data_IF_350733199555
#
_entry.id   IF_350733199555
#
_cell.length_a   1.000
_cell.length_b   1.000
_cell.length_c   1.000
_cell.angle_alpha   90.00
_cell.angle_beta   90.00
_cell.angle_gamma   90.00
#
_symmetry.space_group_name_H-M   'P 1'
#
loop_
_entity.id
_entity.type
_entity.pdbx_description
1 polymer ?
#
# COMPACT_ATOMS: atom_id res chain seq x y z
N UNK A 1 -50.11 11.82 -48.40
CA UNK A 1 -49.37 12.93 -48.50
C UNK A 1 -48.73 13.35 -47.13
N UNK A 2 -49.54 13.58 -46.26
CA UNK A 2 -49.28 13.65 -44.63
C UNK A 2 -48.26 12.41 -43.50
N UNK A 3 -48.44 11.05 -44.16
CA UNK A 3 -47.90 10.30 -43.25
C UNK A 3 -46.30 10.23 -43.51
N UNK A 4 -45.78 10.04 -44.24
CA UNK A 4 -44.50 10.35 -44.92
C UNK A 4 -44.22 11.83 -44.27
N UNK A 5 -44.68 13.02 -44.50
CA UNK A 5 -44.37 14.08 -43.51
C UNK A 5 -43.74 13.80 -42.08
N UNK A 6 -45.05 13.22 -41.78
CA UNK A 6 -44.72 13.28 -39.78
C UNK A 6 -43.65 12.00 -40.12
N UNK A 7 -43.28 10.84 -40.69
CA UNK A 7 -42.38 10.08 -40.31
C UNK A 7 -40.97 10.71 -40.50
N UNK A 8 -41.06 12.07 -41.35
CA UNK A 8 -39.49 12.23 -41.71
C UNK A 8 -39.51 13.39 -40.54
N UNK A 9 -40.59 14.28 -40.09
CA UNK A 9 -40.17 15.02 -38.72
C UNK A 9 -39.80 14.05 -37.40
N UNK A 10 -40.32 13.22 -36.88
CA UNK A 10 -40.10 12.29 -36.30
C UNK A 10 -38.56 12.06 -36.50
N UNK A 11 -38.46 11.57 -37.42
CA UNK A 11 -36.82 10.82 -38.07
C UNK A 11 -35.60 12.09 -37.42
N UNK A 12 -36.10 13.24 -38.16
CA UNK A 12 -35.55 14.40 -37.92
C UNK A 12 -34.91 15.23 -36.67
N UNK A 13 -36.03 14.85 -35.83
CA UNK A 13 -36.11 15.05 -34.33
C UNK A 13 -35.27 13.78 -33.69
N UNK A 14 -35.07 12.71 -33.93
CA UNK A 14 -34.37 11.77 -33.50
C UNK A 14 -32.91 11.83 -33.53
N UNK A 15 -32.45 11.82 -35.34
CA UNK A 15 -31.21 12.06 -35.19
C UNK A 15 -30.81 13.73 -34.45
N UNK A 16 -30.96 14.70 -34.01
CA UNK A 16 -30.49 15.95 -33.74
C UNK A 16 -30.92 15.56 -32.09
N UNK A 17 -31.81 14.67 -31.73
CA UNK A 17 -31.82 14.39 -29.58
C UNK A 17 -29.88 13.08 -30.03
N UNK A 18 -29.54 12.04 -31.17
CA UNK A 18 -28.76 11.58 -30.78
C UNK A 18 -27.57 12.33 -31.07
N UNK A 19 -27.71 13.34 -31.70
CA UNK A 19 -26.20 13.82 -31.75
C UNK A 19 -26.45 15.22 -30.61
N UNK A 20 -27.35 15.04 -29.91
CA UNK A 20 -27.03 16.31 -28.29
C UNK A 20 -26.73 15.29 -27.60
N UNK A 21 -26.50 13.79 -27.42
CA UNK A 21 -26.32 13.39 -26.31
C UNK A 21 -25.05 12.45 -26.82
N UNK A 22 -24.30 12.93 -27.95
CA UNK A 22 -23.11 12.41 -28.24
C UNK A 22 -22.40 13.83 -27.74
N UNK A 23 -22.67 15.34 -28.13
CA UNK A 23 -22.09 16.04 -27.15
C UNK A 23 -21.99 16.30 -25.71
N UNK A 24 -22.96 15.63 -25.67
CA UNK A 24 -22.79 16.11 -23.81
C UNK A 24 -22.25 14.60 -22.93
N UNK A 25 -21.95 13.52 -23.79
CA UNK A 25 -21.20 12.29 -23.34
C UNK A 25 -19.58 13.12 -23.14
N UNK A 26 -18.85 13.78 -23.63
CA UNK A 26 -17.84 14.73 -23.50
C UNK A 26 -17.55 14.88 -21.85
N UNK A 27 -18.33 14.30 -20.63
CA UNK A 27 -17.99 14.68 -19.38
C UNK A 27 -16.68 13.50 -19.22
N UNK A 28 -16.27 12.67 -19.87
CA UNK A 28 -14.71 11.72 -19.63
C UNK A 28 -13.36 12.94 -20.17
N UNK A 29 -13.41 13.65 -20.86
CA UNK A 29 -12.50 14.04 -21.22
C UNK A 29 -11.72 15.20 -20.33
N UNK A 30 -12.86 16.06 -19.33
CA UNK A 30 -12.21 17.07 -18.45
C UNK A 30 -11.61 15.89 -17.26
N UNK A 31 -12.14 14.68 -17.02
CA UNK A 31 -11.21 13.87 -16.25
C UNK A 31 -9.77 13.51 -16.92
N UNK A 32 -10.03 13.24 -17.51
CA UNK A 32 -8.46 12.84 -18.84
C UNK A 32 -7.36 13.58 -18.74
N UNK A 33 -7.77 15.19 -19.06
CA UNK A 33 -7.45 16.27 -18.82
C UNK A 33 -6.46 16.56 -17.22
N UNK A 34 -7.37 16.32 -16.41
CA UNK A 34 -7.08 16.11 -14.89
C UNK A 34 -5.40 15.19 -14.63
N UNK A 35 -6.04 14.15 -15.02
CA UNK A 35 -5.07 12.81 -15.16
C UNK A 35 -3.97 13.12 -15.68
N UNK A 36 -3.64 13.50 -17.23
CA UNK A 36 -2.92 14.02 -17.27
C UNK A 36 -1.54 14.97 -16.83
N UNK A 37 -2.35 15.71 -16.36
CA UNK A 37 -1.98 16.83 -15.64
C UNK A 37 -1.02 16.57 -14.50
N UNK A 38 -1.83 15.86 -13.48
CA UNK A 38 -1.14 15.18 -12.79
C UNK A 38 -0.02 14.17 -12.85
N UNK A 39 -0.36 13.26 -13.90
CA UNK A 39 1.07 12.62 -14.41
C UNK A 39 2.40 13.17 -15.03
N UNK A 40 2.31 14.10 -15.69
CA UNK A 40 2.58 15.44 -16.33
C UNK A 40 3.65 15.94 -14.89
N UNK A 41 2.74 16.14 -13.36
CA UNK A 41 3.56 16.73 -12.61
C UNK A 41 3.83 15.86 -11.89
N UNK A 42 3.70 14.52 -12.07
CA UNK A 42 4.50 13.16 -10.97
C UNK A 42 5.61 13.00 -11.65
N UNK A 43 5.47 13.11 -13.07
CA UNK A 43 6.49 13.21 -13.78
C UNK A 43 7.99 14.02 -13.73
N UNK A 44 7.61 15.54 -14.02
CA UNK A 44 8.34 16.81 -13.63
C UNK A 44 9.50 16.53 -11.84
N UNK A 45 7.71 16.59 -11.36
CA UNK A 45 8.95 15.98 -9.49
C UNK A 45 9.68 14.79 -9.94
N UNK A 46 9.66 13.64 -10.42
CA UNK A 46 10.19 12.58 -10.75
C UNK A 46 11.83 12.98 -11.21
N UNK A 47 11.83 13.85 -11.95
CA UNK A 47 12.88 14.39 -13.27
C UNK A 47 13.64 15.15 -11.99
N UNK A 48 12.61 16.26 -11.06
CA UNK A 48 13.78 16.98 -10.41
C UNK A 48 14.17 16.02 -9.10
N UNK A 49 13.56 15.22 -8.74
CA UNK A 49 14.06 14.34 -8.16
C UNK A 49 15.69 13.17 -8.53
N UNK A 50 15.43 13.21 -9.95
CA UNK A 50 16.65 12.52 -10.80
C UNK A 50 17.50 13.48 -11.08
N UNK A 51 17.03 14.91 -11.07
CA UNK A 51 18.36 15.73 -11.37
C UNK A 51 18.80 16.00 -9.75
N UNK A 52 18.12 15.93 -8.59
CA UNK A 52 19.04 16.28 -7.72
C UNK A 52 19.83 15.49 -6.40
N UNK A 53 20.73 15.21 -7.01
CA UNK A 53 21.64 14.45 -6.44
C UNK A 53 22.06 12.85 -6.64
N UNK A 54 23.06 12.77 -7.35
CA UNK A 54 23.40 11.22 -7.35
C UNK A 54 23.17 10.70 -5.66
N UNK A 55 22.39 9.54 -5.77
CA UNK A 55 22.36 8.55 -4.54
C UNK A 55 23.54 8.65 -3.82
N UNK A 56 23.31 9.74 -2.27
CA UNK A 56 24.51 9.72 -1.90
C UNK A 56 24.79 8.29 -1.28
N UNK A 57 26.62 7.71 -1.30
CA UNK A 57 26.45 6.52 -1.15
C UNK A 57 25.84 6.10 0.01
N UNK A 58 25.11 4.97 0.24
CA UNK A 58 23.77 4.55 1.68
C UNK A 58 25.16 4.28 2.48
N UNK A 59 25.46 4.78 3.69
CA UNK A 59 25.93 4.51 4.66
C UNK A 59 25.85 2.89 4.88
N UNK A 60 26.63 1.78 4.70
CA UNK A 60 26.26 0.83 5.01
C UNK A 60 25.66 0.55 6.40
N UNK A 61 26.37 1.60 7.27
CA UNK A 61 26.43 1.37 8.67
C UNK A 61 25.10 1.85 9.25
N UNK A 62 23.98 2.95 8.05
CA UNK A 62 22.86 3.43 8.68
C UNK A 62 21.12 2.12 8.10
N UNK A 63 21.98 1.40 6.68
CA UNK A 63 20.99 0.21 6.53
C UNK A 63 21.18 -0.55 7.44
N UNK A 64 22.58 -1.48 7.79
CA UNK A 64 22.82 -2.28 9.15
C UNK A 64 22.05 -2.36 10.05
N UNK A 65 21.85 -0.72 11.06
CA UNK A 65 21.68 0.12 11.91
C UNK A 65 19.71 -0.07 11.71
N UNK A 66 19.31 0.39 10.61
CA UNK A 66 18.13 0.41 10.52
C UNK A 66 17.46 -1.46 10.08
N UNK A 67 17.73 -2.38 9.73
CA UNK A 67 18.09 -4.17 9.59
C UNK A 67 17.65 -4.62 10.74
N UNK A 68 18.97 -4.30 11.44
CA UNK A 68 19.05 -4.62 13.08
C UNK A 68 18.02 -4.32 13.46
N UNK A 69 17.53 -3.21 13.62
CA UNK A 69 16.53 -2.48 14.68
C UNK A 69 14.84 -3.26 13.76
N UNK A 70 14.73 -3.52 12.85
CA UNK A 70 13.57 -3.94 12.31
C UNK A 70 13.50 -5.56 12.81
N UNK A 71 15.21 -6.27 12.94
CA UNK A 71 14.56 -7.50 13.33
C UNK A 71 14.74 -7.67 14.63
N UNK A 72 15.55 -6.89 15.37
CA UNK A 72 15.33 -6.70 16.99
C UNK A 72 13.79 -6.62 17.16
N UNK A 73 12.75 -5.00 16.42
CA UNK A 73 11.21 -5.63 16.80
C UNK A 73 10.72 -6.34 16.65
N UNK A 74 11.11 -7.55 15.51
CA UNK A 74 10.67 -8.28 14.51
C UNK A 74 10.34 -9.41 16.24
N UNK A 75 11.45 -9.98 16.73
CA UNK A 75 12.24 -10.74 17.90
C UNK A 75 11.32 -10.70 18.99
N UNK A 76 11.47 -9.29 19.35
CA UNK A 76 10.76 -8.19 20.48
C UNK A 76 8.83 -8.28 20.31
N UNK A 77 8.08 -8.48 19.16
CA UNK A 77 6.72 -8.63 18.75
C UNK A 77 6.60 -10.62 19.42
N UNK A 78 7.59 -11.19 18.77
CA UNK A 78 7.61 -12.77 18.54
C UNK A 78 7.59 -13.61 20.41
N UNK A 79 8.22 -12.25 20.80
CA UNK A 79 7.67 -12.72 22.71
C UNK A 79 9.82 -12.58 23.33
N UNK A 80 10.71 -11.96 22.42
CA UNK A 80 11.63 -12.20 22.86
C UNK A 80 12.17 -11.16 24.40
N UNK A 81 12.28 -11.40 25.13
CA UNK A 81 12.00 -10.59 26.53
C UNK A 81 13.27 -9.44 26.32
N UNK A 82 14.84 -9.94 26.14
CA UNK A 82 15.87 -9.25 25.70
C UNK A 82 15.41 -8.56 24.46
N UNK A 83 14.97 -8.25 23.33
CA UNK A 83 14.82 -7.69 22.25
C UNK A 83 13.62 -6.49 22.97
N UNK A 84 12.58 -7.14 24.16
CA UNK A 84 11.54 -5.99 23.99
C UNK A 84 12.22 -4.95 25.45
N UNK A 85 13.22 -5.62 25.73
CA UNK A 85 13.98 -4.31 26.76
C UNK A 85 14.74 -3.42 25.80
N UNK A 86 15.34 -4.00 25.03
CA UNK A 86 16.31 -3.28 23.80
C UNK A 86 15.13 -1.99 23.24
N UNK A 87 14.03 -2.92 22.98
CA UNK A 87 13.34 -1.83 22.13
C UNK A 87 12.92 -0.63 23.15
N UNK A 88 12.65 -0.83 24.32
CA UNK A 88 11.54 0.44 25.44
C UNK A 88 13.06 1.06 25.84
N UNK A 89 14.40 0.39 25.92
CA UNK A 89 15.42 1.24 26.67
C UNK A 89 15.60 2.06 25.38
N UNK A 90 16.18 2.08 24.13
CA UNK A 90 16.34 2.50 23.11
C UNK A 90 15.32 3.29 22.45
N UNK A 91 13.92 3.21 22.06
CA UNK A 91 12.88 4.20 21.82
C UNK A 91 11.87 4.42 22.63
N UNK A 92 11.85 4.47 23.87
CA UNK A 92 10.98 4.87 25.26
C UNK A 92 9.52 4.37 24.87
N UNK A 93 9.57 3.02 23.77
CA UNK A 93 7.90 2.82 23.61
C UNK A 93 7.96 1.39 23.46
N UNK A 94 6.90 0.67 23.91
CA UNK A 94 6.83 -0.53 23.58
C UNK A 94 6.33 -1.38 22.29
N UNK A 95 7.26 -2.46 22.09
CA UNK A 95 6.82 -2.89 20.78
C UNK A 95 5.76 -3.25 20.33
N UNK A 96 5.34 -2.39 18.56
CA UNK A 96 4.73 -2.36 17.72
C UNK A 96 4.55 -1.52 17.09
N UNK A 97 3.31 -1.04 16.36
CA UNK A 97 3.41 0.05 15.17
C UNK A 97 4.26 1.49 15.60
N UNK A 98 3.84 2.36 16.54
CA UNK A 98 4.47 3.22 16.93
C UNK A 98 6.62 2.98 17.77
N UNK A 99 6.62 2.01 17.76
CA UNK A 99 8.05 1.48 17.62
C UNK A 99 8.62 1.54 16.65
N UNK A 100 7.74 0.80 15.66
CA UNK A 100 8.33 0.94 13.95
C UNK A 100 8.34 2.17 13.67
N UNK A 101 7.64 3.36 13.92
CA UNK A 101 7.59 4.78 13.53
C UNK A 101 8.73 5.32 13.88
N UNK A 102 9.36 5.04 15.25
CA UNK A 102 10.41 5.86 15.85
C UNK A 102 11.68 5.33 15.10
N UNK A 103 11.41 3.90 15.03
CA UNK A 103 12.68 3.73 14.31
C UNK A 103 12.76 3.69 12.79
N UNK A 104 12.08 4.01 11.83
CA UNK A 104 11.96 4.67 10.56
C UNK A 104 11.87 6.23 10.78
N UNK A 105 11.48 6.70 11.14
CA UNK A 105 12.16 8.48 12.30
C UNK A 105 13.13 8.14 12.13
N UNK A 106 14.13 7.64 13.04
CA UNK A 106 15.61 8.03 13.16
C UNK A 106 16.63 7.15 12.10
N UNK A 107 16.14 6.66 11.31
CA UNK A 107 17.09 6.14 9.90
C UNK A 107 17.08 7.69 9.14
N UNK A 108 18.35 7.66 8.99
CA UNK A 108 18.61 8.48 7.72
C UNK A 108 18.55 8.80 6.42
N UNK A 109 18.71 7.28 6.27
CA UNK A 109 18.01 6.55 4.62
C UNK A 109 16.55 7.67 3.77
N UNK A 110 16.95 7.35 2.56
CA UNK A 110 15.26 8.12 2.32
C UNK A 110 14.28 7.22 2.35
N UNK A 111 13.12 7.91 2.91
CA UNK A 111 11.80 7.32 3.37
C UNK A 111 11.18 6.32 2.26
N UNK A 112 11.47 6.12 0.66
CA UNK A 112 10.60 5.40 0.55
C UNK A 112 11.85 4.08 -0.15
N UNK A 113 13.13 3.84 0.85
CA UNK A 113 13.98 3.17 1.07
C UNK A 113 13.74 2.60 2.52
N UNK A 114 13.42 3.11 3.38
CA UNK A 114 12.96 2.54 4.91
C UNK A 114 11.42 1.89 4.91
N UNK A 115 10.57 2.49 4.10
CA UNK A 115 9.19 1.88 3.73
C UNK A 115 9.31 0.80 3.33
N UNK A 116 10.10 0.24 2.48
CA UNK A 116 10.27 -0.79 1.08
C UNK A 116 10.84 -1.84 2.22
N UNK A 117 11.76 -1.49 3.12
CA UNK A 117 13.03 -2.34 3.95
C UNK A 117 11.78 -2.93 4.96
N UNK A 118 11.36 -1.85 5.84
CA UNK A 118 10.05 -2.66 6.47
C UNK A 118 9.09 -3.13 6.07
N UNK A 119 8.80 -2.90 5.15
CA UNK A 119 7.18 -3.95 4.69
C UNK A 119 8.19 -5.36 4.01
N UNK A 120 9.28 -5.27 3.47
CA UNK A 120 10.07 -6.48 3.08
C UNK A 120 10.03 -7.32 4.31
N UNK A 121 11.28 -6.78 5.23
CA UNK A 121 11.29 -7.45 6.30
C UNK A 121 10.14 -7.99 7.43
N UNK A 122 9.27 -7.23 7.52
CA UNK A 122 8.05 -7.32 8.52
C UNK A 122 6.75 -8.22 7.95
N UNK A 123 6.81 -7.98 6.99
CA UNK A 123 5.27 -8.71 6.08
C UNK A 123 6.30 -9.62 5.21
N UNK A 124 6.86 -9.63 4.56
CA UNK A 124 7.73 -10.42 3.37
C UNK A 124 6.81 -10.79 2.35
N UNK A 125 7.00 -12.34 1.68
CA UNK A 125 5.66 -12.63 0.59
C UNK A 125 4.91 -13.50 1.23
N UNK A 126 5.36 -14.59 2.58
CA UNK A 126 4.45 -14.68 3.33
C UNK A 126 3.20 -13.97 4.14
N UNK A 127 3.57 -13.10 4.13
CA UNK A 127 2.75 -11.82 4.96
C UNK A 127 1.84 -11.29 4.22
N UNK A 128 2.46 -11.00 2.74
CA UNK A 128 1.84 -10.06 1.48
C UNK A 128 0.60 -11.19 1.20
N UNK A 129 0.69 -12.64 1.18
CA UNK A 129 -0.42 -13.38 0.61
C UNK A 129 -0.96 -13.49 2.06
N UNK A 130 -0.95 -13.76 3.55
CA UNK A 130 -2.05 -13.50 4.13
C UNK A 130 -2.68 -12.62 4.08
N UNK A 131 -2.26 -11.37 3.97
CA UNK A 131 -3.29 -10.10 3.51
C UNK A 131 -3.66 -9.87 2.41
N UNK A 132 -3.71 -10.29 1.72
CA UNK A 132 -4.45 -10.81 0.45
C UNK A 132 -5.04 -11.97 0.54
N UNK A 133 -5.05 -12.90 0.82
CA UNK A 133 -6.15 -14.41 1.54
C UNK A 133 -7.26 -13.11 2.49
N UNK A 134 -6.82 -12.84 3.35
CA UNK A 134 -7.48 -12.48 4.46
C UNK A 134 -8.48 -10.93 3.77
N UNK A 135 -7.93 -10.37 2.87
CA UNK A 135 -8.84 -9.27 1.68
C UNK A 135 -10.12 -9.73 0.85
N UNK A 136 -10.11 -11.20 0.53
CA UNK A 136 -10.55 -12.12 -0.15
C UNK A 136 -11.33 -12.72 0.88
N UNK A 137 -11.82 -12.26 2.02
CA UNK A 137 -12.46 -12.86 3.14
C UNK A 137 -11.78 -14.93 3.84
N UNK A 138 -10.97 -14.94 3.42
CA UNK A 138 -10.74 -16.49 3.82
C UNK A 138 -10.51 -16.97 4.83
N UNK A 139 -10.40 -17.93 5.13
CA UNK A 139 -10.32 -18.38 6.56
C UNK A 139 -8.98 -18.49 6.97
N UNK A 140 -8.66 -18.33 8.03
CA UNK A 140 -7.36 -18.88 8.65
C UNK A 140 -6.65 -20.13 8.33
N UNK A 141 -7.91 -21.20 8.46
CA UNK A 141 -7.26 -22.10 7.85
C UNK A 141 -7.43 -22.33 7.08
N UNK A 142 -7.99 -21.69 6.03
CA UNK A 142 -7.34 -22.33 4.86
C UNK A 142 -6.42 -21.12 3.86
N UNK A 143 -6.13 -20.40 4.26
CA UNK A 143 -4.93 -19.41 4.52
C UNK A 143 -3.29 -20.05 4.98
N UNK A 144 -3.50 -20.64 6.21
CA UNK A 144 -2.66 -21.47 6.15
C UNK A 144 -1.97 -22.77 5.21
N UNK A 145 -3.11 -23.38 4.76
CA UNK A 145 -3.04 -24.39 3.82
C UNK A 145 -2.55 -23.60 2.58
N UNK A 146 -2.92 -22.65 2.26
CA UNK A 146 -2.28 -22.07 0.90
C UNK A 146 -0.97 -21.68 0.70
N UNK A 147 -0.55 -20.76 2.15
CA UNK A 147 0.62 -20.23 2.33
C UNK A 147 1.76 -21.39 2.79
N UNK A 148 1.20 -22.61 2.95
CA UNK A 148 2.05 -23.71 3.40
C UNK A 148 2.66 -23.76 4.81
N UNK A 149 1.65 -23.01 5.85
CA UNK A 149 2.28 -23.07 7.07
C UNK A 149 1.27 -23.78 8.08
N UNK A 150 2.13 -24.06 9.31
CA UNK A 150 0.99 -24.75 10.88
C UNK A 150 0.52 -23.50 10.91
N UNK A 151 -0.91 -23.94 11.39
CA UNK A 151 -1.59 -22.86 11.81
C UNK A 151 -1.63 -21.66 12.72
N UNK A 152 -0.71 -22.61 13.88
CA UNK A 152 -0.41 -21.71 15.01
C UNK A 152 0.80 -21.03 14.52
N UNK A 153 2.08 -20.91 13.80
CA UNK A 153 2.60 -19.70 12.44
C UNK A 153 1.76 -18.91 12.21
N UNK A 154 0.58 -18.86 11.41
CA UNK A 154 -0.46 -18.70 10.93
C UNK A 154 -0.70 -17.46 11.77
N UNK A 155 -1.20 -17.69 12.65
CA UNK A 155 -1.99 -17.26 13.87
C UNK A 155 -0.97 -15.63 14.45
N UNK A 156 -0.15 -16.47 14.61
CA UNK A 156 1.27 -15.66 14.99
C UNK A 156 1.71 -14.82 13.84
N UNK A 157 1.74 -14.76 12.93
CA UNK A 157 2.08 -13.76 11.80
C UNK A 157 0.58 -13.24 12.07
N UNK A 158 -0.80 -13.12 11.74
CA UNK A 158 -1.87 -12.50 11.71
C UNK A 158 -1.41 -11.27 12.69
N UNK A 159 -1.13 -11.89 13.84
CA UNK A 159 -1.34 -11.24 15.33
C UNK A 159 -0.07 -10.42 15.04
N UNK A 160 0.95 -10.37 14.54
CA UNK A 160 1.99 -9.87 14.42
C UNK A 160 1.63 -8.62 13.15
N UNK A 161 0.73 -8.48 12.56
CA UNK A 161 0.57 -7.73 10.96
C UNK A 161 -0.08 -6.80 11.85
N UNK A 162 -1.26 -7.29 12.55
CA UNK A 162 -2.29 -6.40 13.50
C UNK A 162 -0.91 -5.56 14.41
N UNK A 163 -0.45 -5.81 15.41
CA UNK A 163 0.48 -5.47 16.39
C UNK A 163 0.51 -4.11 15.46
N UNK A 164 1.42 -4.22 14.20
CA UNK A 164 2.10 -3.65 13.46
C UNK A 164 1.37 -2.77 12.61
N UNK A 165 0.10 -3.11 12.58
CA UNK A 165 -1.08 -1.68 11.93
C UNK A 165 -0.89 -2.12 10.50
N UNK A 166 -0.59 -2.94 9.86
CA UNK A 166 -0.90 -3.80 8.79
C UNK A 166 -2.24 -4.53 8.98
N UNK A 167 -2.97 -4.93 9.10
CA UNK A 167 -4.27 -5.50 9.54
C UNK A 167 -4.88 -4.57 10.87
N UNK A 168 -6.04 -4.41 10.53
CA UNK A 168 -7.33 -4.00 11.58
C UNK A 168 -7.65 -4.94 12.38
N UNK A 169 -8.51 -4.49 13.71
CA UNK A 169 -9.02 -5.91 14.63
C UNK A 169 -10.02 -6.55 14.24
N UNK A 170 -10.47 -5.85 13.06
CA UNK A 170 -11.23 -7.43 12.18
C UNK A 170 -10.54 -7.97 10.71
N UNK A 171 -9.13 -7.88 10.92
CA UNK A 171 -8.46 -8.82 9.83
C UNK A 171 -8.62 -8.10 8.66
N UNK A 172 -8.87 -7.14 8.89
CA UNK A 172 -8.76 -6.17 6.84
C UNK A 172 -7.78 -5.26 6.96
N UNK A 173 -6.73 -5.40 5.78
CA UNK A 173 -5.72 -4.82 5.23
C UNK A 173 -6.16 -3.18 5.83
N UNK A 174 -4.91 -2.48 6.60
CA UNK A 174 -5.24 -1.50 6.47
C UNK A 174 -4.80 -0.66 5.08
N UNK A 175 -4.90 0.98 5.40
CA UNK A 175 -3.73 1.74 4.04
C UNK A 175 -2.76 0.94 4.01
N UNK A 176 -1.71 1.01 5.44
CA UNK A 176 0.04 0.72 5.45
C UNK A 176 -0.40 -0.95 4.29
N UNK A 177 -1.09 -1.86 5.47
CA UNK A 177 -1.76 -2.71 4.93
C UNK A 177 -1.75 -2.92 3.34
N UNK A 178 -2.24 -2.29 2.50
CA UNK A 178 -2.86 -2.08 0.93
C UNK A 178 -1.51 -2.04 0.56
N UNK A 179 -0.50 -0.76 1.46
CA UNK A 179 0.75 -0.36 0.49
C UNK A 179 2.16 -1.26 0.33
N UNK A 180 1.59 -2.10 1.23
CA UNK A 180 2.98 -3.53 1.60
C UNK A 180 2.64 -4.37 0.29
N UNK A 181 1.30 -4.86 -0.12
CA UNK A 181 1.06 -5.28 -1.18
C UNK A 181 1.56 -4.57 -2.65
N UNK A 182 2.14 -3.69 -2.78
CA UNK A 182 2.84 -2.76 -4.03
C UNK A 182 4.39 -2.73 -3.91
N UNK A 183 4.66 -2.88 -2.87
CA UNK A 183 6.23 -2.97 -2.56
C UNK A 183 6.93 -4.26 -3.61
#
# INVERSE_FOLDING_TARGET
MELVWTINVILMAFVVVLLAVMLWGRSGILRQRKLEKEIEELRNKLVEYAKAKPVAPMSGSDLYELVKDLETLRSAIAGAKICQRTILKKYKTRPGAEALEKILARSKLPEPVKQRLADEFLVGEAGREIIRLLDRGETIERISAEVGMPLIVTKSQITRLQILGYLDGRLKPTEKGRRALQA
#
